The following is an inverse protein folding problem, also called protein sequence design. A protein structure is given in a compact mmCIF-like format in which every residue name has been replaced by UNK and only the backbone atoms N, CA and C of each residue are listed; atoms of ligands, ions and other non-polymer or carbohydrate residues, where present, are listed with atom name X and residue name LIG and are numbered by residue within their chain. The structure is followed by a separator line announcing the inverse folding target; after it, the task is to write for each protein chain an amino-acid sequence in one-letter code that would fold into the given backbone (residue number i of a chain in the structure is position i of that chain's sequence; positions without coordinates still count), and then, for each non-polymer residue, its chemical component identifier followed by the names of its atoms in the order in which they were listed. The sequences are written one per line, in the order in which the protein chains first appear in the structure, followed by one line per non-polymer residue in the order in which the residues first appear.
data_IF_166328279010
#
_entry.id   IF_166328279010
#
_cell.length_a   1.000
_cell.length_b   1.000
_cell.length_c   1.000
_cell.angle_alpha   90.00
_cell.angle_beta   90.00
_cell.angle_gamma   90.00
#
_symmetry.space_group_name_H-M   'P 1'
#
loop_
_entity.id
_entity.type
_entity.pdbx_description
1 polymer ?
#
# COMPACT_ATOMS: atom_id res chain seq x y z
N UNK A 1 2.43 -8.44 -5.18
CA UNK A 1 1.88 -8.88 -6.24
C UNK A 1 2.47 -8.85 -7.75
N UNK A 2 2.26 -10.18 -8.30
CA UNK A 2 2.55 -10.70 -9.22
C UNK A 2 1.90 -9.84 -10.60
N UNK A 3 3.08 -9.97 -11.35
CA UNK A 3 1.94 -8.74 -12.68
C UNK A 3 0.56 -9.60 -13.29
N UNK A 4 0.57 -11.34 -13.30
CA UNK A 4 -0.67 -11.72 -14.02
C UNK A 4 -1.63 -11.54 -12.81
N UNK A 5 -1.44 -10.87 -11.77
CA UNK A 5 -2.18 -11.22 -10.27
C UNK A 5 -2.35 -9.40 -9.70
N UNK A 6 -2.50 -8.64 -10.32
CA UNK A 6 -2.27 -7.09 -9.84
C UNK A 6 -3.84 -6.75 -9.86
N UNK A 7 -4.58 -7.23 -10.70
CA UNK A 7 -5.77 -7.19 -11.03
C UNK A 7 -6.76 -7.90 -10.05
N UNK A 8 -6.04 -8.95 -9.55
CA UNK A 8 -6.94 -9.97 -8.51
C UNK A 8 -7.02 -9.38 -6.81
N UNK A 9 -5.28 -8.75 -6.90
CA UNK A 9 -5.30 -7.95 -5.91
C UNK A 9 -5.93 -6.72 -5.28
N UNK A 10 -6.36 -5.61 -6.29
CA UNK A 10 -7.20 -5.13 -6.73
C UNK A 10 -9.16 -5.39 -6.18
N UNK A 11 -9.14 -6.72 -7.34
CA UNK A 11 -10.47 -6.91 -6.95
C UNK A 11 -11.29 -7.40 -5.34
N UNK A 12 -9.58 -8.19 -5.21
CA UNK A 12 -9.72 -8.43 -3.02
C UNK A 12 -10.17 -6.88 -2.30
N UNK A 13 -9.05 -5.94 -2.54
CA UNK A 13 -9.12 -4.70 -1.85
C UNK A 13 -10.04 -4.06 -1.74
N UNK A 14 -11.09 -3.90 -3.30
CA UNK A 14 -12.32 -3.84 -3.41
C UNK A 14 -13.49 -4.84 -2.52
N UNK A 15 -13.61 -5.77 -2.82
CA UNK A 15 -14.83 -6.45 -2.28
C UNK A 15 -14.45 -6.31 -1.20
N UNK A 16 -13.48 -6.95 0.05
CA UNK A 16 -13.11 -6.99 1.06
C UNK A 16 -13.43 -5.27 2.06
N UNK A 17 -13.94 -4.29 1.39
CA UNK A 17 -13.68 -2.85 1.80
C UNK A 17 -12.25 -2.58 2.63
N UNK A 18 -11.09 -2.96 1.74
CA UNK A 18 -10.03 -2.53 2.67
C UNK A 18 -9.78 -0.85 2.32
N UNK A 19 -9.89 -0.60 3.64
CA UNK A 19 -8.90 0.87 3.90
C UNK A 19 -7.71 1.41 3.72
N UNK A 20 -6.87 0.32 4.82
CA UNK A 20 -5.26 0.65 5.01
C UNK A 20 -4.96 -0.70 4.38
N UNK A 21 -3.68 -0.49 3.52
CA UNK A 21 -2.38 -1.53 2.70
C UNK A 21 -1.68 -1.26 3.88
N UNK A 22 -0.90 -2.30 4.09
CA UNK A 22 0.63 -1.90 4.90
C UNK A 22 1.55 -2.96 3.73
N UNK A 23 2.59 -2.05 3.48
CA UNK A 23 3.53 -3.10 2.66
C UNK A 23 5.00 -3.18 2.72
N UNK A 24 5.34 -4.09 3.39
CA UNK A 24 6.71 -4.20 3.71
C UNK A 24 7.53 -4.75 2.88
N UNK A 25 9.17 -3.40 2.58
CA UNK A 25 10.02 -3.47 1.86
C UNK A 25 11.43 -3.19 1.91
N UNK A 26 12.28 -4.63 1.97
CA UNK A 26 13.64 -4.59 1.97
C UNK A 26 14.48 -3.31 2.24
N UNK A 27 15.67 -3.04 3.31
CA UNK A 27 15.77 -1.60 3.50
C UNK A 27 16.69 -1.50 2.30
N UNK A 28 17.44 -2.68 2.03
CA UNK A 28 18.71 -2.50 1.20
C UNK A 28 18.58 -1.80 -0.68
N UNK A 29 16.86 -1.74 -1.08
CA UNK A 29 16.82 -0.68 -1.61
C UNK A 29 17.19 -1.30 -3.00
N UNK A 30 17.33 -2.87 -3.40
CA UNK A 30 17.34 -2.63 -4.85
C UNK A 30 16.48 -2.12 -5.73
N UNK A 31 16.60 -0.97 -6.33
CA UNK A 31 15.68 -0.84 -7.36
C UNK A 31 15.32 -1.48 -8.69
N UNK A 32 16.20 -2.41 -8.47
CA UNK A 32 16.55 -2.96 -10.09
C UNK A 32 15.44 -4.09 -10.30
N UNK A 33 14.26 -4.45 -9.02
CA UNK A 33 12.98 -4.75 -9.19
C UNK A 33 12.15 -3.84 -9.14
N UNK A 34 11.63 -2.67 -9.02
CA UNK A 34 10.81 -1.80 -8.83
C UNK A 34 9.38 -1.57 -9.42
N UNK A 35 9.59 -2.39 -10.87
CA UNK A 35 8.67 -2.28 -12.03
C UNK A 35 7.57 -3.08 -11.49
N UNK A 36 8.26 -4.61 -11.70
CA UNK A 36 7.20 -5.78 -11.47
C UNK A 36 6.45 -6.34 -10.03
N UNK A 37 6.78 -5.22 -8.85
CA UNK A 37 6.38 -4.81 -7.76
C UNK A 37 4.95 -3.66 -7.72
N UNK A 38 5.04 -3.12 -8.68
CA UNK A 38 4.26 -1.44 -8.90
C UNK A 38 3.05 -2.15 -9.28
N UNK A 39 2.39 -1.90 -8.27
CA UNK A 39 0.76 -2.00 -8.33
C UNK A 39 0.04 -1.14 -8.38
N UNK A 40 0.34 -0.35 -8.24
CA UNK A 40 -0.54 1.60 -8.24
C UNK A 40 0.24 2.25 -8.91
N UNK A 41 -0.83 3.87 -10.05
CA UNK A 41 0.18 4.07 -10.89
C UNK A 41 0.83 5.33 -10.44
N UNK A 42 1.59 5.84 -11.17
CA UNK A 42 2.18 7.52 -10.95
C UNK A 42 1.58 8.33 -10.44
N UNK A 43 1.99 9.66 -9.69
CA UNK A 43 0.98 10.73 -8.52
C UNK A 43 -0.08 11.25 -10.03
N UNK A 44 -0.46 11.59 -9.68
CA UNK A 44 -1.84 12.24 -10.41
C UNK A 44 -1.94 11.90 -11.91
N UNK A 45 -1.79 10.71 -11.85
CA UNK A 45 -2.26 9.18 -12.60
C UNK A 45 -3.16 8.05 -12.35
N UNK A 46 -3.99 7.77 -12.97
CA UNK A 46 -5.36 6.62 -12.73
C UNK A 46 -4.51 5.63 -13.71
N UNK A 47 -4.62 4.05 -13.41
CA UNK A 47 -4.65 3.05 -13.82
C UNK A 47 -6.00 1.93 -14.04
N UNK A 48 -5.88 1.41 -15.03
CA UNK A 48 -7.48 0.66 -14.42
C UNK A 48 -6.71 -0.98 -14.24
N UNK A 49 -7.52 -1.68 -13.35
CA UNK A 49 -7.22 -3.26 -12.67
C UNK A 49 -8.29 -3.80 -12.95
N UNK A 50 -8.64 -4.49 -13.93
CA UNK A 50 -10.09 -5.34 -14.48
C UNK A 50 -10.73 -3.73 -14.44
N UNK A 51 -12.10 -4.18 -13.74
CA UNK A 51 -13.22 -3.41 -13.60
C UNK A 51 -12.67 -1.63 -12.41
N UNK A 52 -11.77 -1.82 -12.01
CA UNK A 52 -11.60 -1.11 -10.93
C UNK A 52 -10.28 -0.45 -11.28
N UNK A 53 -10.90 1.13 -11.41
CA UNK A 53 -9.56 2.25 -11.66
C UNK A 53 -9.17 2.64 -10.10
N UNK A 54 -7.97 2.82 -10.16
CA UNK A 54 -6.72 3.46 -9.09
C UNK A 54 -6.29 4.53 -9.62
N UNK A 55 -6.37 5.90 -8.85
CA UNK A 55 -5.55 6.90 -8.83
C UNK A 55 -4.67 7.42 -7.71
N UNK A 56 -3.56 7.35 -7.57
CA UNK A 56 -2.94 7.99 -6.78
C UNK A 56 -2.62 9.21 -6.50
N UNK A 57 -3.03 10.23 -5.53
CA UNK A 57 -3.23 11.16 -5.33
C UNK A 57 -2.16 11.82 -4.90
N UNK A 58 -1.38 11.48 -3.68
CA UNK A 58 -0.27 11.74 -3.39
C UNK A 58 0.63 10.99 -3.21
N UNK A 59 1.98 11.37 -2.85
CA UNK A 59 2.61 10.07 -1.79
C UNK A 59 3.33 10.74 -0.90
N UNK A 60 3.83 10.98 0.41
CA UNK A 60 4.42 11.93 1.58
C UNK A 60 5.40 10.88 1.63
N UNK A 61 6.58 11.11 1.70
CA UNK A 61 7.40 10.58 2.45
C UNK A 61 7.88 10.98 4.08
N UNK A 62 8.06 10.32 4.88
CA UNK A 62 7.90 10.24 6.37
C UNK A 62 9.69 10.12 6.23
N UNK A 63 9.83 10.34 7.51
CA UNK A 63 11.84 9.56 8.49
C UNK A 63 11.60 7.93 8.08
N UNK A 64 10.33 7.33 8.66
CA UNK A 64 10.10 5.87 8.72
C UNK A 64 9.63 5.16 7.61
N UNK A 65 8.95 6.38 6.84
CA UNK A 65 7.67 5.41 5.90
C UNK A 65 7.35 6.21 5.07
N UNK A 66 6.65 5.88 3.87
CA UNK A 66 6.43 6.16 3.08
C UNK A 66 4.54 6.04 2.78
N UNK A 67 3.85 7.16 3.12
CA UNK A 67 2.52 7.04 2.65
C UNK A 67 1.96 7.21 1.62
N UNK A 68 0.80 6.57 0.98
CA UNK A 68 0.61 6.97 -0.35
C UNK A 68 -0.88 6.93 -0.08
N UNK A 69 -1.88 8.50 -0.73
CA UNK A 69 -3.25 8.07 -0.88
C UNK A 69 -3.84 8.12 -2.21
N UNK A 70 -4.97 6.84 -2.10
CA UNK A 70 -4.96 6.26 -3.82
C UNK A 70 -6.68 6.77 -3.73
N UNK A 71 -7.32 7.20 -4.77
CA UNK A 71 -8.49 6.62 -5.00
C UNK A 71 -9.22 5.48 -5.48
N UNK A 72 -9.92 4.48 -5.03
CA UNK A 72 -10.18 3.37 -6.08
C UNK A 72 -11.66 3.51 -6.44
N UNK A 73 -11.83 3.44 -7.22
CA UNK A 73 -13.50 3.03 -8.04
C UNK A 73 -13.83 1.72 -9.18
N UNK A 74 -14.83 1.41 -9.12
CA UNK A 74 -15.42 0.20 -9.91
C UNK A 74 -16.59 0.82 -10.44
N UNK A 75 -16.65 1.14 -11.69
CA UNK A 75 -17.51 1.44 -12.59
C UNK A 75 -18.09 2.67 -12.08
N UNK A 76 -18.73 3.05 -12.09
CA UNK A 76 -19.98 4.22 -11.04
C UNK A 76 -20.29 3.83 -9.75
N UNK A 77 -19.53 3.28 -9.23
CA UNK A 77 -19.87 3.15 -7.68
C UNK A 77 -19.09 3.97 -6.72
N UNK A 78 -19.30 4.02 -5.31
CA UNK A 78 -19.08 5.06 -4.54
C UNK A 78 -17.22 5.18 -4.25
N UNK A 79 -16.87 6.45 -4.52
CA UNK A 79 -14.87 6.07 -4.40
C UNK A 79 -14.57 5.72 -3.34
N UNK A 80 -13.28 5.41 -2.72
CA UNK A 80 -13.35 4.50 -1.70
C UNK A 80 -11.76 4.84 -1.93
N UNK A 81 -11.17 5.77 -0.92
CA UNK A 81 -10.39 6.49 -0.53
C UNK A 81 -9.17 5.57 0.84
N UNK A 82 -8.12 5.03 -0.15
CA UNK A 82 -6.86 3.84 0.73
C UNK A 82 -5.82 4.66 0.69
N UNK A 83 -5.62 4.15 1.96
CA UNK A 83 -4.12 4.36 2.40
C UNK A 83 -3.08 3.31 2.24
N UNK A 84 -2.06 3.57 2.02
CA UNK A 84 -0.61 2.62 1.43
C UNK A 84 0.27 3.25 2.20
N UNK A 85 0.80 2.31 3.30
CA UNK A 85 2.08 2.06 4.35
C UNK A 85 3.15 1.81 3.72
N UNK A 86 4.08 2.28 3.17
CA UNK A 86 5.54 1.24 2.79
C UNK A 86 6.35 1.68 3.75
N UNK A 87 6.76 0.63 4.40
CA UNK A 87 7.54 0.36 6.05
C UNK A 87 9.03 -0.20 5.22
N UNK A 88 10.11 0.56 4.81
CA UNK A 88 11.80 -0.05 4.92
C UNK A 88 11.57 -1.22 6.06
N UNK A 89 11.42 -2.44 5.89
CA UNK A 89 11.75 -3.56 7.09
C UNK A 89 12.58 -4.46 6.46
N UNK A 90 14.05 -4.62 7.25
CA UNK A 90 14.43 -6.14 7.63
C UNK A 90 15.56 -6.45 6.13
N UNK A 91 17.00 -6.11 6.35
CA UNK A 91 17.70 -7.15 6.03
C UNK A 91 16.80 -8.91 6.11
N UNK A 92 17.39 -9.28 4.77
CA UNK A 92 16.85 -11.14 5.03
C UNK A 92 17.84 -11.67 6.08
N UNK A 93 16.34 -12.00 7.16
CA UNK A 93 17.27 -12.96 8.31
C UNK A 93 17.55 -12.18 9.44
N UNK A 94 17.16 -10.82 9.38
CA UNK A 94 17.49 -9.62 10.62
C UNK A 94 15.82 -8.63 11.23
N UNK A 95 15.86 -8.68 12.70
CA UNK A 95 15.49 -7.91 13.25
C UNK A 95 15.37 -6.24 13.11
N UNK A 96 13.93 -5.64 12.95
CA UNK A 96 14.01 -3.80 12.74
C UNK A 96 15.45 -3.27 13.51
N UNK A 97 16.23 -2.62 12.19
CA UNK A 97 17.34 -1.90 12.85
C UNK A 97 16.88 -1.00 13.98
N UNK A 98 15.60 -0.16 13.58
CA UNK A 98 14.95 0.89 14.85
C UNK A 98 13.45 0.20 15.12
N UNK A 99 13.58 -0.64 16.32
CA UNK A 99 12.19 -0.95 16.71
C UNK A 99 11.17 0.09 16.95
N UNK A 100 11.85 1.16 17.69
CA UNK A 100 10.49 2.29 18.17
C UNK A 100 10.19 2.67 16.91
N UNK A 101 10.58 3.13 15.74
CA UNK A 101 10.21 3.31 14.50
C UNK A 101 8.83 2.45 14.12
N UNK A 102 9.26 1.08 14.04
CA UNK A 102 7.86 -0.03 13.75
C UNK A 102 7.01 0.28 14.37
N UNK A 103 6.93 0.57 16.42
CA UNK A 103 6.03 0.75 16.30
C UNK A 103 5.35 1.66 16.48
N UNK A 104 6.09 3.08 16.22
CA UNK A 104 5.09 4.29 16.50
C UNK A 104 4.20 3.97 14.92
N UNK A 105 4.48 3.78 13.53
CA UNK A 105 4.13 3.40 12.46
C UNK A 105 2.86 2.59 12.64
N UNK A 106 3.12 1.39 13.67
CA UNK A 106 1.88 0.51 13.88
C UNK A 106 0.92 1.05 14.72
N UNK A 107 1.50 2.40 15.56
CA UNK A 107 0.66 2.97 16.05
C UNK A 107 -0.33 3.80 15.86
N UNK A 108 0.29 4.91 14.46
CA UNK A 108 -0.53 5.66 13.50
C UNK A 108 -1.21 4.95 12.93
N UNK A 109 -0.71 3.78 12.35
CA UNK A 109 -1.47 2.84 11.19
C UNK A 109 -3.31 2.66 12.31
N UNK A 110 -3.00 1.97 13.57
CA UNK A 110 -4.47 1.76 14.30
C UNK A 110 -4.78 3.17 14.49
N UNK A 111 -4.42 4.11 14.60
CA UNK A 111 -5.10 6.08 14.94
C UNK A 111 -5.75 5.80 13.30
N UNK A 112 -5.34 5.76 12.51
CA UNK A 112 -5.42 5.76 11.20
C UNK A 112 -7.33 5.02 10.91
N UNK A 113 -7.13 4.11 11.10
CA UNK A 113 -8.16 3.19 10.85
C UNK A 113 -9.50 3.38 11.68
N UNK A 114 -10.09 4.02 10.76
CA UNK A 114 -11.59 3.91 11.10
C UNK A 114 -12.24 2.76 11.71
N UNK A 115 -12.83 2.67 12.81
CA UNK A 115 -13.54 1.03 13.16
C UNK A 115 -14.05 0.49 12.35
N UNK A 116 -14.25 -0.38 11.80
CA UNK A 116 -14.94 -1.75 10.62
C UNK A 116 -14.42 -1.94 9.69
N UNK A 117 -13.28 -1.55 9.55
CA UNK A 117 -13.10 -1.68 7.86
C UNK A 117 -11.55 -2.64 7.92
N UNK A 118 -10.84 -3.29 7.05
CA UNK A 118 -9.94 -4.44 7.09
C UNK A 118 -8.83 -3.48 6.66
N UNK A 119 -7.96 -3.98 7.23
CA UNK A 119 -6.10 -3.80 7.28
C UNK A 119 -6.14 -4.99 6.39
N UNK A 120 -4.85 -4.84 4.99
CA UNK A 120 -4.33 -5.69 4.65
C UNK A 120 -2.55 -5.21 4.71
N UNK A 121 -2.00 -6.46 5.24
CA UNK A 121 -0.45 -6.65 5.02
C UNK A 121 -0.15 -7.12 4.22
N UNK A 122 0.90 -7.12 3.28
CA UNK A 122 1.87 -7.69 2.51
C UNK A 122 3.42 -7.29 2.38
N UNK A 123 3.73 -8.03 2.20
CA UNK A 123 5.68 -8.20 1.96
C UNK A 123 5.79 -7.95 0.37
N UNK A 124 7.09 -8.20 0.18
CA UNK A 124 7.86 -8.34 -1.28
C UNK A 124 7.73 -10.13 -1.04
#
# INVERSE_FOLDING_TARGET
PREGTKDDFWRMVWKEDVETIVMLVDKDGTEQHSKDAQYWPEVNRNQKYGAITVLLMETTAFRSYKLREMNVIKGNERVHTIRQYEIPCWKYGGVPSEPADLISVIKQIKSDQKGGKHLLVHCR
#
